data_IF_339031056274
#
_entry.id   IF_339031056274
#
_cell.length_a   1.000
_cell.length_b   1.000
_cell.length_c   1.000
_cell.angle_alpha   90.00
_cell.angle_beta   90.00
_cell.angle_gamma   90.00
#
_symmetry.space_group_name_H-M   'P 1'
#
loop_
_entity.id
_entity.type
_entity.pdbx_description
1 polymer ?
#
# COMPACT_ATOMS: atom_id res chain seq x y z
N UNK A 1 14.45 19.83 -6.08
CA UNK A 1 13.70 20.38 -6.91
C UNK A 1 12.55 20.23 -6.07
N UNK A 2 11.38 21.69 -6.30
CA UNK A 2 10.52 21.90 -5.25
C UNK A 2 9.37 22.32 -6.63
N UNK A 3 8.30 21.19 -6.40
CA UNK A 3 6.87 21.66 -7.43
C UNK A 3 6.33 22.77 -6.69
N UNK A 4 5.82 23.85 -7.56
CA UNK A 4 4.99 24.54 -7.35
C UNK A 4 3.31 23.52 -6.72
N UNK A 5 3.23 24.87 -5.91
CA UNK A 5 1.25 24.18 -5.43
C UNK A 5 0.49 24.70 -6.14
N UNK A 6 -0.57 23.95 -6.52
CA UNK A 6 -1.69 24.51 -7.56
C UNK A 6 -2.53 23.84 -7.87
N UNK A 7 -3.37 24.37 -9.00
CA UNK A 7 -4.67 23.55 -9.40
C UNK A 7 -4.03 23.44 -11.13
N UNK A 8 -2.90 23.82 -11.80
CA UNK A 8 -2.72 24.20 -12.95
C UNK A 8 -1.86 22.99 -13.70
N UNK A 9 -1.22 22.48 -14.36
CA UNK A 9 -0.36 21.42 -14.77
C UNK A 9 0.60 21.79 -14.34
N UNK A 10 1.55 20.58 -13.90
CA UNK A 10 2.55 20.45 -13.18
C UNK A 10 2.64 20.64 -11.57
N UNK A 11 1.37 21.66 -11.10
CA UNK A 11 1.42 21.34 -9.96
C UNK A 11 0.80 20.41 -9.02
N UNK A 12 1.11 20.57 -7.79
CA UNK A 12 0.63 19.96 -6.80
C UNK A 12 -0.55 20.34 -6.21
N UNK A 13 -1.61 19.16 -6.20
CA UNK A 13 -2.52 19.28 -6.26
C UNK A 13 -3.20 18.24 -4.11
N UNK A 14 -4.09 18.92 -3.42
CA UNK A 14 -4.30 18.10 -2.23
C UNK A 14 -5.16 17.38 -2.22
N UNK A 15 -4.75 15.76 -2.69
CA UNK A 15 -5.99 14.91 -3.17
C UNK A 15 -6.59 14.41 -1.99
N UNK A 16 -6.53 14.61 -0.42
CA UNK A 16 -7.76 15.01 0.45
C UNK A 16 -8.80 16.09 0.75
N UNK A 17 -8.74 17.11 -0.11
CA UNK A 17 -9.79 17.95 -0.42
C UNK A 17 -10.67 17.70 -0.38
N UNK A 18 -10.92 16.45 -1.32
CA UNK A 18 -12.25 15.89 -1.45
C UNK A 18 -12.97 15.50 -0.32
N UNK A 19 -12.37 14.85 0.86
CA UNK A 19 -12.76 14.67 2.49
C UNK A 19 -12.93 15.79 3.46
N UNK A 20 -12.52 17.26 2.99
CA UNK A 20 -12.85 18.39 3.65
C UNK A 20 -11.38 18.78 4.04
N UNK A 21 -11.37 20.61 3.88
CA UNK A 21 -10.43 20.92 3.98
C UNK A 21 -9.94 20.53 5.74
N UNK A 22 -8.24 19.92 5.94
CA UNK A 22 -7.74 19.92 6.84
C UNK A 22 -7.73 18.57 7.10
N UNK A 23 -8.42 17.72 6.22
CA UNK A 23 -8.37 15.85 6.80
C UNK A 23 -6.82 15.56 5.86
N UNK A 24 -6.10 14.80 6.81
CA UNK A 24 -5.20 14.31 6.86
C UNK A 24 -5.05 12.36 7.09
N UNK A 25 -4.31 12.12 6.83
CA UNK A 25 -3.81 10.55 6.49
C UNK A 25 -3.29 10.18 8.33
N UNK A 26 -4.03 9.69 9.23
CA UNK A 26 -3.64 9.21 9.95
C UNK A 26 -2.78 8.01 10.12
N UNK A 27 -2.95 6.83 9.60
CA UNK A 27 -2.59 5.39 9.41
C UNK A 27 -2.26 5.06 7.68
N UNK A 28 -1.04 4.51 7.60
CA UNK A 28 -0.55 3.92 6.04
C UNK A 28 -0.25 2.79 6.01
N UNK A 29 -0.20 2.08 5.42
CA UNK A 29 0.17 0.67 5.25
C UNK A 29 0.77 0.27 3.86
N UNK A 30 1.76 -0.20 3.59
CA UNK A 30 2.12 -0.70 2.09
C UNK A 30 2.98 -1.87 2.17
N UNK A 31 1.75 -1.99 1.49
CA UNK A 31 2.33 -4.35 0.76
C UNK A 31 3.03 -4.25 -0.59
N UNK A 32 3.16 -2.83 -1.31
CA UNK A 32 4.26 -2.71 -2.28
C UNK A 32 3.82 -1.65 -3.53
N UNK A 33 4.42 -2.39 -4.26
CA UNK A 33 3.84 -1.40 -5.79
C UNK A 33 2.29 -1.40 -6.33
N UNK A 34 1.65 -0.44 -5.21
CA UNK A 34 0.63 -0.42 -6.40
C UNK A 34 -0.95 -1.57 -5.48
N UNK A 35 -0.33 -1.75 -3.68
CA UNK A 35 -0.47 -2.55 -2.86
C UNK A 35 -0.84 -1.84 -1.70
N UNK A 36 -1.41 -0.98 -1.05
CA UNK A 36 -1.52 -0.03 -0.26
C UNK A 36 -3.06 0.10 0.76
N UNK A 37 -2.78 0.53 1.57
CA UNK A 37 -4.15 1.27 1.98
C UNK A 37 -3.87 2.06 3.53
N UNK A 38 -4.90 2.77 3.16
CA UNK A 38 -4.88 4.21 4.45
C UNK A 38 -6.55 4.62 5.12
N UNK A 39 -6.08 5.04 6.27
CA UNK A 39 -7.19 5.90 7.29
C UNK A 39 -6.79 7.39 7.13
N UNK A 40 -7.40 8.04 6.49
CA UNK A 40 -7.48 9.21 6.77
C UNK A 40 -9.06 10.25 7.27
N UNK A 41 -8.58 10.86 7.95
CA UNK A 41 -9.50 11.74 8.91
C UNK A 41 -9.99 12.76 7.91
N UNK A 42 -11.43 12.75 7.70
CA UNK A 42 -12.28 13.38 7.06
C UNK A 42 -12.80 14.53 8.14
N UNK A 43 -12.75 15.66 7.54
CA UNK A 43 -13.20 16.58 8.40
C UNK A 43 -14.55 16.93 8.00
N UNK A 44 -14.89 16.98 6.42
CA UNK A 44 -16.42 16.81 6.25
C UNK A 44 -17.61 15.86 6.65
N UNK A 45 -17.00 14.60 6.98
CA UNK A 45 -17.80 13.64 7.33
C UNK A 45 -17.66 13.53 9.04
N UNK A 46 -16.39 13.78 9.69
CA UNK A 46 -16.56 14.02 10.90
C UNK A 46 -15.98 12.53 11.74
N UNK A 47 -15.20 11.65 11.16
CA UNK A 47 -15.03 10.05 10.54
C UNK A 47 -13.78 9.50 10.11
N UNK A 48 -13.22 8.99 10.44
CA UNK A 48 -12.09 7.94 9.85
C UNK A 48 -12.82 7.03 8.46
N UNK A 49 -12.01 7.80 7.20
CA UNK A 49 -12.43 6.89 6.00
C UNK A 49 -11.47 6.17 5.34
N UNK A 50 -11.68 4.73 5.24
CA UNK A 50 -10.63 4.01 4.62
C UNK A 50 -10.50 3.42 3.31
N UNK A 51 -9.24 3.81 3.09
CA UNK A 51 -9.31 3.75 1.00
C UNK A 51 -8.35 2.25 0.92
N UNK A 52 -8.34 1.51 0.48
CA UNK A 52 -8.03 0.38 0.43
C UNK A 52 -7.30 0.45 -1.40
N UNK A 53 -5.95 0.05 -1.88
CA UNK A 53 -5.72 0.31 -3.04
C UNK A 53 -4.51 -1.05 -3.80
N UNK A 54 -5.37 -1.73 -4.33
CA UNK A 54 -4.71 -3.18 -4.44
C UNK A 54 -4.61 -3.51 -6.19
N UNK A 55 -3.86 -3.46 -6.49
CA UNK A 55 -4.08 -3.33 -8.50
C UNK A 55 -4.01 -4.95 -8.25
N UNK A 56 -4.92 -5.11 -9.81
CA UNK A 56 -4.92 -7.32 -10.32
C UNK A 56 -6.40 -7.41 -9.56
N UNK A 57 -6.19 -6.78 -8.29
CA UNK A 57 -7.89 -7.23 -7.86
C UNK A 57 -9.21 -6.13 -7.86
N UNK A 58 -10.31 -6.60 -8.30
CA UNK A 58 -11.43 -5.77 -8.31
C UNK A 58 -11.75 -5.51 -6.89
N UNK A 59 -11.78 -4.28 -6.27
CA UNK A 59 -12.59 -4.51 -5.11
C UNK A 59 -13.84 -4.03 -5.07
N UNK A 60 -14.56 -5.49 -5.51
CA UNK A 60 -16.08 -5.03 -5.66
C UNK A 60 -16.47 -5.16 -3.76
N UNK A 61 -17.78 -4.86 -3.32
CA UNK A 61 -18.45 -4.62 -1.56
C UNK A 61 -17.59 -6.00 -1.21
N UNK A 62 -17.92 -7.13 -1.82
CA UNK A 62 -17.70 -8.33 -1.35
C UNK A 62 -16.11 -8.65 -1.37
N UNK A 63 -15.17 -8.17 -2.15
CA UNK A 63 -14.11 -8.25 -1.93
C UNK A 63 -13.20 -7.95 -0.87
N UNK A 64 -13.83 -5.99 -0.77
CA UNK A 64 -13.83 -5.32 0.20
C UNK A 64 -13.96 -5.35 1.70
N UNK A 65 -15.01 -6.38 2.31
CA UNK A 65 -14.94 -6.62 3.51
C UNK A 65 -13.87 -8.00 3.82
N UNK A 66 -13.10 -8.61 1.98
CA UNK A 66 -11.92 -9.41 2.69
C UNK A 66 -10.52 -8.86 2.83
N UNK A 67 -10.54 -7.83 1.39
CA UNK A 67 -9.53 -7.26 1.31
C UNK A 67 -9.57 -5.75 1.70
N UNK A 68 -9.44 -5.80 3.42
CA UNK A 68 -10.06 -4.06 4.08
C UNK A 68 -8.55 -3.60 4.58
N UNK A 69 -8.19 -2.68 5.48
CA UNK A 69 -7.29 -2.49 5.75
C UNK A 69 -6.87 -2.88 7.01
N UNK A 70 -7.68 -3.58 7.63
CA UNK A 70 -6.93 -4.06 8.81
C UNK A 70 -6.29 -5.54 8.29
N UNK A 71 -6.80 -6.31 7.02
CA UNK A 71 -6.66 -7.46 6.87
C UNK A 71 -5.39 -6.95 6.00
N UNK A 72 -4.75 -5.61 5.16
CA UNK A 72 -3.78 -5.14 4.90
C UNK A 72 -2.89 -5.01 5.84
N UNK A 73 -2.75 -4.73 6.42
CA UNK A 73 -2.07 -4.76 7.67
C UNK A 73 -1.38 -5.63 8.75
N UNK A 74 -2.71 -6.73 8.65
CA UNK A 74 -2.34 -7.82 9.17
C UNK A 74 -0.88 -8.69 8.37
N UNK A 75 -1.38 -8.64 7.40
CA UNK A 75 -0.51 -9.49 6.33
C UNK A 75 0.68 -8.79 6.48
N UNK A 76 1.06 -7.54 6.09
CA UNK A 76 2.23 -6.75 6.15
C UNK A 76 3.00 -7.27 7.29
N UNK A 77 2.28 -7.05 8.40
CA UNK A 77 3.31 -7.25 9.97
C UNK A 77 3.21 -8.65 10.24
N UNK A 78 2.59 -9.45 9.89
CA UNK A 78 2.93 -11.33 9.62
C UNK A 78 2.67 -12.05 8.88
N UNK A 79 3.28 -13.01 8.68
CA UNK A 79 3.90 -13.84 7.66
C UNK A 79 2.14 -14.48 7.14
N UNK A 80 1.46 -14.09 6.87
CA UNK A 80 0.16 -14.67 6.45
C UNK A 80 -0.14 -15.32 5.18
N UNK A 81 -0.42 -16.53 5.30
CA UNK A 81 -1.13 -17.23 3.73
C UNK A 81 -1.78 -16.47 2.54
N UNK A 82 -1.45 -16.80 1.03
CA UNK A 82 -1.91 -15.84 0.54
C UNK A 82 -4.05 -16.26 0.24
N UNK A 83 -4.64 -15.51 0.11
CA UNK A 83 -6.28 -15.32 0.49
C UNK A 83 -6.65 -15.55 -1.20
N UNK A 84 -7.47 -16.10 -1.32
CA UNK A 84 -7.73 -16.75 -2.85
C UNK A 84 -9.56 -16.02 -3.31
N UNK A 85 -9.02 -15.24 -3.84
CA UNK A 85 -10.23 -14.10 -4.26
C UNK A 85 -10.81 -14.32 -5.93
N UNK A 86 -12.59 -14.93 -5.96
CA UNK A 86 -12.80 -15.01 -6.80
C UNK A 86 -13.77 -14.15 -7.52
N UNK A 87 -13.94 -13.94 -8.58
CA UNK A 87 -14.14 -12.98 -9.18
C UNK A 87 -14.44 -13.02 -11.01
N UNK A 88 -15.90 -12.52 -11.44
CA UNK A 88 -16.23 -12.91 -12.64
C UNK A 88 -15.43 -11.34 -13.22
N UNK A 89 -14.41 -12.27 -14.52
CA UNK A 89 -13.59 -11.06 -15.52
C UNK A 89 -14.55 -11.75 -16.89
N UNK A 90 -14.73 -10.22 -17.62
CA UNK A 90 -14.93 -10.22 -19.21
C UNK A 90 -13.53 -10.89 -19.41
N UNK A 91 -13.85 -11.69 -20.39
CA UNK A 91 -12.42 -12.26 -21.67
C UNK A 91 -12.80 -12.13 -22.62
N UNK A 92 -11.86 -12.16 -23.28
CA UNK A 92 -12.22 -12.12 -25.40
C UNK A 92 -11.51 -13.38 -26.01
N UNK A 93 -12.08 -13.79 -26.30
CA UNK A 93 -11.72 -15.38 -27.23
C UNK A 93 -10.36 -14.86 -28.15
N UNK A 94 -9.80 -15.63 -29.02
CA UNK A 94 -9.41 -15.61 -30.35
C UNK A 94 -9.77 -14.84 -31.40
N UNK A 95 -11.52 -15.76 -31.53
CA UNK A 95 -12.41 -14.98 -32.75
C UNK A 95 -12.88 -13.89 -32.16
N UNK A 96 -12.23 -13.07 -31.01
CA UNK A 96 -12.87 -12.07 -30.89
C UNK A 96 -14.68 -11.92 -29.95
N UNK A 97 -14.99 -13.07 -29.32
CA UNK A 97 -16.40 -13.39 -28.56
C UNK A 97 -16.16 -12.64 -27.58
N UNK A 98 -17.32 -11.70 -26.87
CA UNK A 98 -16.92 -11.84 -25.44
C UNK A 98 -17.53 -12.88 -24.59
N UNK A 99 -16.97 -12.87 -23.20
CA UNK A 99 -17.74 -13.67 -22.57
C UNK A 99 -17.16 -13.77 -21.23
N UNK A 100 -18.19 -13.98 -19.80
CA UNK A 100 -17.44 -13.95 -18.83
C UNK A 100 -17.04 -15.33 -18.16
N UNK A 101 -15.97 -15.32 -17.39
CA UNK A 101 -15.26 -16.80 -16.91
C UNK A 101 -14.86 -15.86 -15.22
N UNK A 102 -15.13 -16.92 -14.71
CA UNK A 102 -14.65 -17.05 -13.38
C UNK A 102 -13.36 -16.75 -13.01
N UNK A 103 -12.92 -16.47 -12.38
CA UNK A 103 -11.36 -16.78 -12.39
C UNK A 103 -11.02 -16.01 -11.10
N UNK A 104 -10.01 -17.41 -10.35
CA UNK A 104 -9.56 -16.61 -8.58
C UNK A 104 -8.06 -16.62 -8.67
N UNK A 105 -7.68 -15.30 -7.93
CA UNK A 105 -6.99 -15.02 -8.05
C UNK A 105 -5.57 -14.68 -6.87
N UNK A 106 -5.12 -15.29 -6.33
CA UNK A 106 -4.53 -14.93 -4.67
C UNK A 106 -3.52 -13.95 -4.63
N UNK A 107 -4.48 -13.30 -3.51
CA UNK A 107 -4.09 -12.34 -2.75
C UNK A 107 -2.69 -12.32 -1.96
N UNK A 108 -2.04 -11.35 -1.96
CA UNK A 108 -1.08 -11.36 -0.80
C UNK A 108 0.22 -9.98 -1.10
N UNK A 109 0.59 -8.91 0.07
CA UNK A 109 1.40 -8.13 -0.26
C UNK A 109 3.04 -8.84 -1.21
N UNK A 110 3.15 -8.09 -1.99
CA UNK A 110 4.45 -8.22 -2.93
C UNK A 110 5.50 -7.26 -2.54
N UNK A 111 5.95 -7.05 -1.59
CA UNK A 111 6.95 -6.29 -1.33
C UNK A 111 8.84 -7.50 -0.95
N UNK A 112 8.56 -8.22 -1.89
CA UNK A 112 9.66 -8.99 -2.04
C UNK A 112 10.94 -8.68 -2.60
N UNK A 113 11.23 -7.56 -2.28
CA UNK A 113 12.39 -6.71 -2.96
C UNK A 113 13.36 -5.91 -1.56
N UNK A 114 13.12 -6.35 -0.70
CA UNK A 114 13.30 -5.94 0.54
C UNK A 114 13.04 -7.00 1.71
N UNK A 115 14.22 -6.84 2.41
CA UNK A 115 14.36 -7.86 3.58
C UNK A 115 13.65 -6.67 4.92
N UNK A 116 12.56 -6.60 5.25
CA UNK A 116 11.65 -6.37 6.96
C UNK A 116 12.45 -6.60 7.94
N UNK A 117 13.11 -6.15 8.78
CA UNK A 117 13.62 -6.37 10.12
C UNK A 117 12.72 -6.08 11.27
N UNK A 118 12.71 -6.70 12.38
CA UNK A 118 11.62 -6.69 13.87
C UNK A 118 11.20 -5.34 13.95
N UNK A 119 12.32 -4.56 13.94
CA UNK A 119 12.29 -2.80 14.46
C UNK A 119 11.24 -1.98 12.97
N UNK A 120 10.43 -2.81 12.19
CA UNK A 120 9.94 -2.03 11.19
C UNK A 120 11.14 -1.54 10.09
N UNK A 121 12.39 -1.66 10.23
CA UNK A 121 12.96 -0.91 9.26
C UNK A 121 13.18 -1.85 7.93
N UNK A 122 13.24 -1.35 6.62
CA UNK A 122 13.66 -2.28 5.39
C UNK A 122 14.80 -2.05 4.62
N UNK A 123 15.46 -2.82 4.49
CA UNK A 123 16.50 -3.07 3.53
C UNK A 123 16.34 -3.87 2.37
N UNK A 124 17.50 -3.17 1.21
CA UNK A 124 17.29 -3.55 0.06
C UNK A 124 18.25 -5.17 0.23
N UNK A 125 18.26 -6.41 -0.69
CA UNK A 125 18.80 -7.21 -0.64
C UNK A 125 20.79 -6.89 -1.11
N UNK A 126 21.18 -7.23 -0.57
CA UNK A 126 23.10 -6.74 -0.27
C UNK A 126 22.91 -5.83 0.16
N UNK A 127 22.24 -4.90 1.05
CA UNK A 127 22.80 -3.70 2.06
C UNK A 127 24.00 -4.46 3.18
N UNK A 128 25.23 -3.86 3.49
CA UNK A 128 25.72 -4.07 4.39
C UNK A 128 25.86 -3.16 4.90
N UNK A 129 25.49 -3.38 6.42
CA UNK A 129 25.40 -2.25 7.84
C UNK A 129 27.06 -1.91 7.48
N UNK A 130 27.51 -0.26 7.39
CA UNK A 130 28.55 -0.09 7.97
C UNK A 130 29.08 -0.62 9.45
N UNK A 131 30.22 -1.14 9.41
CA UNK A 131 30.81 -1.14 10.45
C UNK A 131 31.15 -0.16 11.26
N UNK A 132 30.34 0.12 12.55
CA UNK A 132 31.37 1.42 13.37
C UNK A 132 31.96 1.01 14.06
N UNK A 133 33.40 1.14 13.37
CA UNK A 133 34.50 0.85 13.73
C UNK A 133 34.18 1.74 15.41
N UNK A 134 35.13 0.85 16.38
CA UNK A 134 34.92 1.78 17.97
C UNK A 134 36.15 2.43 18.11
N UNK A 135 36.00 3.57 17.74
CA UNK A 135 36.79 5.04 17.90
C UNK A 135 36.95 5.00 19.74
N UNK A 136 38.09 4.19 20.49
CA UNK A 136 38.21 4.17 21.32
C UNK A 136 39.21 5.86 21.33
N UNK A 137 37.76 6.60 21.84
CA UNK A 137 38.45 7.83 22.15
C UNK A 137 39.08 7.93 23.52
N UNK A 138 40.71 7.70 23.47
CA UNK A 138 42.29 7.44 24.05
C UNK A 138 41.50 9.57 25.40
N UNK A 139 40.79 9.42 26.48
CA UNK A 139 40.91 9.75 27.42
C UNK A 139 41.96 10.10 27.76
N UNK A 140 42.78 11.11 27.14
CA UNK A 140 44.31 11.39 27.73
C UNK A 140 44.39 12.95 28.39
N UNK A 141 44.88 12.89 29.54
CA UNK A 141 44.21 14.06 30.94
C UNK A 141 44.86 15.44 30.89
#
# INVERSE_FOLDING_TARGET
>A
YNPPLGQFLGELTNELEDEGIGSYIKEFVSGGPKNYAYKAWSSSKGCDVTVCKVKGISLTYKTAQIINFDKIMKMVLEEEEAIPITSSLIKRSTEHDVFTSSTTKLYRPNSTKRRFASDGSSHPYGFKKLRVDNVRISNDL
#
